data_IF_473206989236
#
_entry.id   IF_473206989236
#
_cell.length_a   1.000
_cell.length_b   1.000
_cell.length_c   1.000
_cell.angle_alpha   90.00
_cell.angle_beta   90.00
_cell.angle_gamma   90.00
#
_symmetry.space_group_name_H-M   'P 1'
#
loop_
_entity.id
_entity.type
_entity.pdbx_description
1 polymer ?
#
# COMPACT_ATOMS: atom_id res chain seq x y z
N UNK A 1 5.91 20.52 14.21
CA UNK A 1 4.76 20.17 13.24
C UNK A 1 5.01 19.28 12.73
N UNK A 2 4.44 17.78 12.97
CA UNK A 2 3.93 16.65 12.07
C UNK A 2 3.71 17.13 10.10
N UNK A 3 5.12 16.76 10.00
CA UNK A 3 4.93 17.33 7.74
C UNK A 3 3.81 15.81 7.92
N UNK A 4 2.74 16.38 7.01
CA UNK A 4 1.80 15.48 6.25
C UNK A 4 2.88 15.23 5.34
N UNK A 5 2.92 13.42 4.71
CA UNK A 5 3.29 13.26 3.79
C UNK A 5 2.50 13.93 2.65
N UNK A 6 3.20 14.97 1.88
CA UNK A 6 3.09 15.06 0.54
C UNK A 6 2.84 13.93 -0.40
N UNK A 7 1.55 13.64 -0.67
CA UNK A 7 0.96 12.51 -1.41
C UNK A 7 1.45 13.49 -2.71
N UNK A 8 2.45 12.80 -3.27
CA UNK A 8 3.07 13.29 -5.03
C UNK A 8 1.85 12.58 -5.77
N UNK A 9 2.09 13.69 -7.33
CA UNK A 9 1.15 12.73 -8.31
C UNK A 9 1.36 11.70 -8.92
N UNK A 10 2.59 11.29 -8.14
CA UNK A 10 3.36 9.68 -8.49
C UNK A 10 1.93 8.67 -7.73
N UNK A 11 1.98 8.95 -6.49
CA UNK A 11 1.64 8.25 -5.43
C UNK A 11 -0.24 8.06 -5.72
N UNK A 12 -0.74 9.63 -5.80
CA UNK A 12 -2.06 9.07 -6.73
C UNK A 12 -2.62 7.86 -7.71
N UNK A 13 -1.56 8.12 -8.80
CA UNK A 13 -1.51 7.38 -9.95
C UNK A 13 -1.65 5.66 -9.40
N UNK A 14 -0.69 5.36 -8.78
CA UNK A 14 -0.08 4.35 -8.14
C UNK A 14 -0.94 3.64 -8.25
N UNK A 15 -1.60 4.51 -6.65
CA UNK A 15 -2.84 4.09 -5.86
C UNK A 15 -4.16 3.90 -6.89
N UNK A 16 -4.16 4.67 -7.97
CA UNK A 16 -5.45 4.57 -8.94
C UNK A 16 -5.30 3.43 -9.34
N UNK A 17 -3.99 2.47 -9.79
CA UNK A 17 -3.23 1.82 -10.64
C UNK A 17 -3.76 0.45 -9.70
N UNK A 18 -3.52 0.31 -8.29
CA UNK A 18 -3.44 -0.77 -7.33
C UNK A 18 -5.00 -1.15 -7.18
N UNK A 19 -5.72 0.15 -6.85
CA UNK A 19 -7.30 -0.20 -6.79
C UNK A 19 -7.40 -0.93 -7.72
N UNK A 20 -7.32 -0.53 -9.16
CA UNK A 20 -8.06 -1.18 -10.30
C UNK A 20 -7.55 -2.91 -10.42
N UNK A 21 -6.36 -3.17 -9.81
CA UNK A 21 -5.91 -4.59 -10.73
C UNK A 21 -6.00 -5.39 -9.04
N UNK A 22 -6.47 -4.70 -7.45
CA UNK A 22 -6.77 -5.59 -6.72
C UNK A 22 -8.72 -5.35 -6.88
N UNK A 23 -9.46 -4.81 -7.41
CA UNK A 23 -10.89 -5.15 -7.97
C UNK A 23 -10.74 -5.98 -9.15
N UNK A 24 -9.95 -6.03 -9.70
CA UNK A 24 -10.00 -7.37 -11.03
C UNK A 24 -9.94 -8.35 -10.19
N UNK A 25 -8.71 -8.31 -9.43
CA UNK A 25 -8.12 -9.78 -9.26
C UNK A 25 -8.06 -9.96 -7.38
N UNK A 26 -9.04 -9.86 -6.55
CA UNK A 26 -8.91 -9.74 -5.58
C UNK A 26 -8.20 -11.17 -4.93
N UNK A 27 -8.10 -12.20 -5.62
CA UNK A 27 -7.21 -13.21 -5.09
C UNK A 27 -5.46 -13.10 -5.17
N UNK A 28 -5.73 -12.11 -5.62
CA UNK A 28 -4.17 -11.95 -5.66
C UNK A 28 -2.71 -12.18 -3.86
N UNK A 29 -2.09 -12.58 -4.10
CA UNK A 29 -1.54 -12.01 -2.76
C UNK A 29 -0.66 -11.18 -2.88
N UNK A 30 -0.16 -10.50 -1.85
CA UNK A 30 0.96 -9.04 -1.62
C UNK A 30 1.93 -9.07 -2.61
N UNK A 31 2.57 -10.47 -3.27
CA UNK A 31 3.71 -10.09 -3.73
C UNK A 31 3.59 -10.27 -5.87
N UNK A 32 2.33 -10.89 -5.50
CA UNK A 32 1.44 -10.72 -7.07
C UNK A 32 0.55 -9.36 -7.16
N UNK A 33 -0.22 -8.82 -6.04
CA UNK A 33 -0.26 -7.55 -6.72
C UNK A 33 0.68 -6.75 -6.60
N UNK A 34 2.03 -6.58 -6.12
CA UNK A 34 2.83 -6.13 -6.22
C UNK A 34 3.63 -5.79 -7.69
N UNK A 35 3.87 -7.57 -7.94
CA UNK A 35 4.32 -7.59 -9.02
C UNK A 35 3.76 -6.74 -10.10
N UNK A 36 2.33 -7.26 -10.29
CA UNK A 36 1.15 -6.70 -11.17
C UNK A 36 1.32 -5.09 -11.53
N UNK A 37 1.39 -4.81 -10.23
CA UNK A 37 1.39 -3.24 -10.42
C UNK A 37 3.02 -2.31 -10.93
N UNK A 38 3.67 -3.35 -10.48
CA UNK A 38 4.93 -2.54 -11.12
C UNK A 38 5.02 -2.62 -12.82
N UNK A 39 4.42 -3.83 -13.19
CA UNK A 39 4.32 -4.57 -14.53
C UNK A 39 3.90 -3.71 -15.01
N UNK A 40 2.24 -3.23 -14.33
CA UNK A 40 1.53 -1.98 -15.03
C UNK A 40 1.87 -0.56 -14.78
N UNK A 41 2.29 0.06 -14.28
CA UNK A 41 2.99 1.37 -14.32
C UNK A 41 4.30 1.74 -14.94
N UNK A 42 5.35 0.67 -14.79
CA UNK A 42 6.73 0.43 -15.58
C UNK A 42 7.67 1.25 -15.02
N UNK A 43 7.30 1.65 -13.49
CA UNK A 43 8.56 1.67 -12.38
C UNK A 43 8.23 1.51 -11.24
N UNK A 44 9.17 1.40 -10.30
CA UNK A 44 8.79 0.62 -8.84
C UNK A 44 7.66 1.26 -7.96
N UNK A 45 6.58 0.55 -8.01
CA UNK A 45 5.87 1.75 -7.21
C UNK A 45 6.03 2.46 -5.66
N UNK A 46 5.31 3.64 -5.63
CA UNK A 46 6.06 4.33 -4.24
C UNK A 46 6.08 3.70 -2.82
N UNK A 47 6.42 4.14 -2.29
CA UNK A 47 6.08 3.13 -0.37
C UNK A 47 4.82 3.59 -0.25
N UNK A 48 4.17 4.55 -0.68
CA UNK A 48 2.40 4.61 -0.25
C UNK A 48 1.65 3.44 -1.01
N UNK A 49 1.63 3.24 -2.41
CA UNK A 49 1.33 2.29 -2.94
C UNK A 49 1.20 0.86 -2.30
N UNK A 50 3.12 0.81 -1.51
CA UNK A 50 3.30 -0.76 -0.77
C UNK A 50 2.58 -0.64 0.10
N UNK A 51 2.41 0.16 0.85
CA UNK A 51 1.63 0.06 1.74
C UNK A 51 0.14 -0.06 2.15
N UNK A 52 -0.13 0.54 1.08
CA UNK A 52 -1.54 0.27 0.55
C UNK A 52 -1.82 -0.96 0.45
N UNK A 53 -1.18 -1.68 -0.94
CA UNK A 53 -1.29 -2.95 -1.67
C UNK A 53 -0.92 -3.54 -0.19
N UNK A 54 -0.39 -3.65 0.77
CA UNK A 54 -0.16 -4.14 2.33
C UNK A 54 -1.54 -4.55 2.78
N UNK A 55 -1.87 -3.38 3.24
CA UNK A 55 -3.25 -2.75 3.74
C UNK A 55 -4.39 -3.41 3.00
N UNK A 56 -4.26 -3.46 1.58
CA UNK A 56 -5.91 -4.24 0.73
C UNK A 56 -5.37 -5.95 1.23
N UNK A 57 -4.46 -6.90 1.45
CA UNK A 57 -4.48 -8.32 1.35
C UNK A 57 -4.68 -8.47 2.79
N UNK A 58 -4.03 -7.76 4.08
CA UNK A 58 -3.99 -8.19 5.45
C UNK A 58 -4.56 -6.92 6.02
N UNK A 59 -5.94 -6.62 6.01
CA UNK A 59 -6.64 -5.69 6.90
C UNK A 59 -5.49 -5.30 8.50
N UNK A 60 -5.29 -6.63 9.27
CA UNK A 60 -5.04 -6.91 10.51
C UNK A 60 -3.73 -6.77 11.12
N UNK A 61 -3.09 -6.78 9.78
CA UNK A 61 -1.14 -6.43 9.92
C UNK A 61 -1.43 -4.98 10.40
N UNK A 62 -2.01 -4.15 9.85
CA UNK A 62 -2.39 -2.82 10.02
C UNK A 62 -2.85 -2.28 11.86
N UNK A 63 -3.67 -3.57 12.27
CA UNK A 63 -4.28 -2.66 13.47
C UNK A 63 -3.40 -3.87 14.30
N UNK A 64 -2.12 -4.40 14.31
CA UNK A 64 -1.04 -4.66 15.00
C UNK A 64 0.11 -3.45 14.68
N UNK A 65 0.50 -3.12 13.87
CA UNK A 65 1.24 -1.91 13.53
C UNK A 65 0.73 -1.08 14.31
N UNK A 66 -0.08 -0.53 14.45
CA UNK A 66 -0.86 0.84 15.28
C UNK A 66 -0.83 0.65 16.82
N UNK A 67 -1.16 -1.02 17.28
CA UNK A 67 -1.38 -1.90 18.47
C UNK A 67 -0.10 -1.61 18.97
N UNK A 68 1.01 -2.53 18.25
CA UNK A 68 2.77 -2.44 18.90
C UNK A 68 3.26 -0.47 19.05
N UNK A 69 2.78 0.57 18.06
CA UNK A 69 3.52 1.37 18.60
C UNK A 69 2.59 2.14 19.67
N UNK A 70 1.51 1.58 19.85
CA UNK A 70 1.27 2.34 21.74
C UNK A 70 1.77 1.63 22.75
N UNK A 71 2.43 0.54 22.14
CA UNK A 71 3.23 -0.59 23.62
C UNK A 71 4.39 -0.31 23.94
N UNK A 72 4.96 0.61 22.85
CA UNK A 72 6.40 0.67 23.32
C UNK A 72 6.44 2.33 23.60
N UNK A 73 5.69 3.35 24.07
CA UNK A 73 5.95 4.80 24.42
C UNK A 73 5.29 4.49 26.36
N UNK A 74 6.19 3.52 26.29
CA UNK A 74 6.07 4.13 28.11
C UNK A 74 7.79 4.17 28.28
#
# INVERSE_FOLDING_TARGET
MPSTPVTTKQDIRDLAVLRRIHLQNPQLNLEQLLHTLRATIGHEPSPLATQAARSLIDPYQQGRDIIMWKKTGK
#
